data_IF_877948088505
#
_entry.id   IF_877948088505
#
_cell.length_a   1.000
_cell.length_b   1.000
_cell.length_c   1.000
_cell.angle_alpha   90.00
_cell.angle_beta   90.00
_cell.angle_gamma   90.00
#
_symmetry.space_group_name_H-M   'P 1'
#
loop_
_entity.id
_entity.type
_entity.pdbx_description
1 polymer ?
#
# COMPACT_ATOMS: atom_id res chain seq x y z
N UNK A 1 -4.26 -10.22 17.29
CA UNK A 1 -5.35 -10.79 17.37
C UNK A 1 -6.81 -9.87 16.72
N UNK A 2 -6.03 -8.61 17.12
CA UNK A 2 -7.46 -7.41 17.28
C UNK A 2 -7.87 -7.09 15.86
N UNK A 3 -6.78 -7.08 15.08
CA UNK A 3 -6.49 -6.64 13.94
C UNK A 3 -8.02 -6.89 12.32
N UNK A 4 -8.43 -8.30 13.12
CA UNK A 4 -9.93 -8.34 12.01
C UNK A 4 -11.27 -8.34 12.52
N UNK A 5 -11.57 -7.97 13.26
CA UNK A 5 -12.98 -8.05 14.66
C UNK A 5 -13.50 -7.30 15.07
N UNK A 6 -13.64 -6.07 14.38
CA UNK A 6 -14.70 -4.91 15.16
C UNK A 6 -15.96 -5.32 15.32
N UNK A 7 -16.39 -6.05 16.08
CA UNK A 7 -18.13 -6.50 16.21
C UNK A 7 -18.14 -5.30 17.19
N UNK A 8 -18.76 -4.14 16.73
CA UNK A 8 -19.83 -3.02 17.28
C UNK A 8 -19.95 -2.12 16.71
N UNK A 9 -21.05 -1.67 16.02
CA UNK A 9 -20.57 -0.41 14.54
C UNK A 9 -20.41 1.04 14.82
N UNK A 10 -20.62 1.32 16.16
CA UNK A 10 -20.85 2.25 17.18
C UNK A 10 -19.57 3.55 16.95
N UNK A 11 -18.19 3.28 16.91
CA UNK A 11 -17.35 4.16 16.43
C UNK A 11 -15.97 3.71 15.68
N UNK A 12 -16.61 2.55 14.84
CA UNK A 12 -15.48 2.36 13.66
C UNK A 12 -15.20 3.55 12.39
N UNK A 13 -14.40 3.75 12.61
CA UNK A 13 -14.22 4.42 11.15
C UNK A 13 -13.64 4.06 10.04
N UNK A 14 -13.38 4.08 8.55
CA UNK A 14 -13.08 3.69 7.34
C UNK A 14 -11.69 4.38 7.78
N UNK A 15 -10.57 3.36 7.68
CA UNK A 15 -9.11 3.83 7.58
C UNK A 15 -8.77 3.51 6.13
N UNK A 16 -8.72 2.71 5.06
CA UNK A 16 -8.46 2.87 3.80
C UNK A 16 -9.93 1.71 3.14
N UNK A 17 -10.05 1.81 1.68
CA UNK A 17 -10.64 1.55 0.96
C UNK A 17 -11.51 0.04 1.75
N UNK A 18 -10.99 -0.98 1.85
CA UNK A 18 -11.41 -1.97 2.77
C UNK A 18 -11.25 -2.60 4.13
N UNK A 19 -10.67 -1.41 4.87
CA UNK A 19 -10.17 -2.26 6.39
C UNK A 19 -10.78 -1.02 7.38
N UNK A 20 -11.62 -1.25 8.21
CA UNK A 20 -12.04 -0.69 9.53
C UNK A 20 -11.19 -0.66 10.51
N UNK A 21 -11.48 0.40 11.35
CA UNK A 21 -10.62 -0.15 12.65
C UNK A 21 -11.36 1.43 13.93
N UNK A 22 -11.23 1.03 14.80
CA UNK A 22 -11.96 2.02 15.98
C UNK A 22 -10.48 3.14 16.31
N UNK A 23 -10.72 4.32 16.23
CA UNK A 23 -9.55 5.05 16.62
C UNK A 23 -8.77 4.81 17.76
N UNK A 24 -7.84 4.41 17.40
CA UNK A 24 -6.22 4.11 18.02
C UNK A 24 -6.27 2.44 17.55
N UNK A 25 -7.00 1.38 17.21
CA UNK A 25 -7.32 0.12 17.04
C UNK A 25 -6.80 -0.04 15.94
N UNK A 26 -5.92 0.31 14.85
CA UNK A 26 -5.52 0.16 14.00
C UNK A 26 -4.67 -1.09 13.70
N UNK A 27 -4.51 -1.65 12.71
CA UNK A 27 -3.32 -2.69 12.56
C UNK A 27 -2.10 -1.86 12.21
N UNK A 28 -1.10 -1.77 12.48
CA UNK A 28 -0.05 -1.40 12.59
C UNK A 28 1.02 -1.83 11.28
N UNK A 29 0.89 -3.29 12.09
CA UNK A 29 1.31 -4.38 10.29
C UNK A 29 0.92 -3.61 9.15
N UNK A 30 -0.43 -3.69 9.03
CA UNK A 30 -1.54 -3.95 7.81
C UNK A 30 -1.21 -2.64 7.49
N UNK A 31 -0.52 -1.56 8.22
CA UNK A 31 -0.38 0.26 7.67
C UNK A 31 1.26 0.08 6.94
N UNK A 32 2.21 -0.55 7.26
CA UNK A 32 3.62 -0.82 6.86
C UNK A 32 3.46 -1.05 5.06
N UNK A 33 2.49 -2.26 5.05
CA UNK A 33 2.65 -2.53 3.87
C UNK A 33 1.34 -1.56 2.35
N UNK A 34 0.55 -1.01 3.52
CA UNK A 34 -0.08 0.04 2.57
C UNK A 34 0.60 1.38 2.36
N UNK A 35 1.62 1.51 3.46
CA UNK A 35 2.58 2.98 3.18
C UNK A 35 3.47 2.43 2.52
N UNK A 36 3.64 1.77 1.82
CA UNK A 36 5.00 0.68 1.04
C UNK A 36 6.81 0.95 1.75
N UNK A 37 6.02 0.77 2.88
CA UNK A 37 7.25 0.49 3.86
C UNK A 37 7.96 -0.52 4.27
N UNK A 38 9.55 -0.79 4.54
CA UNK A 38 10.15 -2.32 4.55
C UNK A 38 9.43 -3.33 5.13
N UNK A 39 9.86 -4.42 5.18
CA UNK A 39 9.35 -5.37 5.88
C UNK A 39 10.18 -6.69 6.07
N UNK A 40 10.59 -7.26 6.89
CA UNK A 40 11.62 -8.58 6.53
C UNK A 40 10.15 -9.93 6.96
N UNK A 41 10.02 -10.92 5.76
CA UNK A 41 9.49 -11.82 6.04
C UNK A 41 10.19 -12.95 6.64
N UNK A 42 10.25 -13.80 7.77
CA UNK A 42 10.81 -14.89 8.22
C UNK A 42 9.62 -16.01 8.09
N UNK A 43 10.39 -17.24 7.54
CA UNK A 43 9.46 -18.22 7.42
C UNK A 43 9.84 -18.92 5.90
N UNK A 44 9.94 -20.36 5.64
CA UNK A 44 9.52 -20.54 4.00
C UNK A 44 8.25 -20.05 3.46
N UNK A 45 8.56 -19.50 2.31
CA UNK A 45 8.01 -19.26 1.17
C UNK A 45 7.43 -17.09 1.16
N UNK A 46 8.45 -17.03 2.68
CA UNK A 46 7.74 -15.44 3.35
C UNK A 46 8.44 -14.30 2.40
N UNK A 47 7.96 -13.48 1.70
CA UNK A 47 8.13 -12.10 1.54
C UNK A 47 8.74 -11.49 1.73
N UNK A 48 9.68 -10.68 1.30
CA UNK A 48 10.40 -9.40 2.01
C UNK A 48 10.34 -8.20 1.15
N UNK A 49 10.18 -7.03 1.82
CA UNK A 49 11.07 -5.83 0.52
C UNK A 49 11.73 -4.73 1.94
N UNK A 50 12.93 -4.68 1.31
CA UNK A 50 14.02 -4.25 2.08
C UNK A 50 15.05 -3.04 1.25
N UNK A 51 14.93 -1.90 1.44
CA UNK A 51 15.42 -0.86 0.08
C UNK A 51 14.56 -0.94 -1.15
N UNK A 52 15.30 -0.82 -2.25
CA UNK A 52 14.55 -0.87 -3.72
C UNK A 52 14.65 -2.20 -4.01
N UNK A 53 14.41 -3.33 -3.14
CA UNK A 53 14.72 -4.77 -3.97
C UNK A 53 13.21 -5.41 -2.71
N UNK A 54 12.58 -6.43 -3.49
CA UNK A 54 11.71 -7.69 -3.19
C UNK A 54 12.21 -8.72 -3.43
N UNK A 55 12.25 -9.74 -2.51
CA UNK A 55 12.63 -10.62 -2.23
C UNK A 55 11.86 -12.21 -2.05
N UNK A 56 11.84 -13.13 -1.57
CA UNK A 56 11.18 -13.90 -1.31
C UNK A 56 12.09 -15.60 -1.00
N UNK A 57 12.01 -16.10 0.26
CA UNK A 57 12.55 -17.52 0.53
C UNK A 57 12.08 -18.50 0.04
N UNK A 58 12.64 -19.51 0.37
CA UNK A 58 12.38 -21.04 -0.48
C UNK A 58 11.10 -21.35 0.25
N UNK A 59 10.33 -22.03 -0.35
CA UNK A 59 9.53 -22.53 0.10
C UNK A 59 9.43 -23.59 0.52
N UNK A 60 10.50 -24.49 0.57
CA UNK A 60 10.51 -25.89 1.47
C UNK A 60 10.91 -25.62 2.22
N UNK A 61 10.56 -26.08 4.31
CA UNK A 61 10.98 -25.85 5.19
C UNK A 61 11.94 -26.53 5.26
N UNK A 62 12.69 -27.60 4.62
CA UNK A 62 13.86 -28.67 5.17
C UNK A 62 14.96 -27.66 4.21
N UNK A 63 14.76 -27.45 2.95
CA UNK A 63 15.66 -26.48 2.86
C UNK A 63 15.95 -25.34 3.15
N UNK A 64 14.80 -24.50 3.63
CA UNK A 64 15.04 -23.31 4.14
C UNK A 64 16.19 -23.26 5.49
N UNK A 65 15.21 -24.65 6.76
CA UNK A 65 16.25 -24.86 7.96
C UNK A 65 17.64 -24.89 7.24
N UNK A 66 18.14 -25.83 6.62
CA UNK A 66 19.49 -26.20 5.92
C UNK A 66 20.05 -25.42 5.31
N UNK A 67 20.00 -24.18 4.52
CA UNK A 67 20.24 -22.81 4.47
C UNK A 67 20.56 -21.97 5.95
N UNK A 68 19.74 -22.05 6.48
CA UNK A 68 19.59 -20.83 7.82
C UNK A 68 21.08 -21.68 9.00
N UNK A 69 21.16 -22.83 8.58
CA UNK A 69 22.25 -23.80 9.43
C UNK A 69 23.48 -23.94 9.36
N UNK A 70 23.54 -23.62 7.80
CA UNK A 70 25.10 -23.36 7.01
C UNK A 70 25.63 -21.59 6.76
N UNK A 71 24.41 -20.77 7.61
CA UNK A 71 24.47 -19.43 7.70
C UNK A 71 24.02 -18.77 6.21
N UNK A 72 24.04 -19.52 5.43
CA UNK A 72 22.92 -18.91 4.65
C UNK A 72 21.97 -18.13 4.48
N UNK A 73 21.83 -16.77 3.93
CA UNK A 73 19.99 -16.58 3.30
C UNK A 73 18.98 -17.68 3.17
N UNK A 74 18.21 -17.87 3.50
CA UNK A 74 17.21 -18.73 2.58
C UNK A 74 16.95 -17.92 1.75
N UNK A 75 16.61 -17.30 0.65
CA UNK A 75 16.45 -16.33 -0.31
C UNK A 75 16.13 -17.45 -2.15
N UNK A 76 15.17 -17.46 -2.28
CA UNK A 76 15.01 -18.33 -3.89
C UNK A 76 15.37 -16.80 -4.81
N UNK A 77 14.71 -15.99 -4.92
CA UNK A 77 14.92 -15.23 -5.64
C UNK A 77 14.14 -13.66 -5.31
N UNK A 78 14.98 -12.87 -6.48
CA UNK A 78 15.33 -11.41 -5.88
C UNK A 78 14.48 -10.58 -7.19
N UNK A 79 13.89 -8.81 -7.14
CA UNK A 79 13.54 -8.33 -8.01
C UNK A 79 13.75 -6.80 -7.63
N UNK A 80 14.62 -6.15 -7.98
CA UNK A 80 14.66 -4.95 -7.94
C UNK A 80 13.45 -3.90 -8.89
N UNK A 81 12.97 -3.53 -7.74
CA UNK A 81 11.84 -2.08 -7.65
C UNK A 81 12.93 -0.90 -8.58
N UNK A 82 12.15 -0.36 -9.31
CA UNK A 82 12.63 0.90 -10.54
C UNK A 82 11.81 1.64 -9.58
N UNK A 83 12.46 3.27 -10.02
CA UNK A 83 11.59 4.11 -9.18
C UNK A 83 10.32 4.85 -10.02
N UNK A 84 10.21 3.92 -10.81
CA UNK A 84 8.65 4.51 -11.57
C UNK A 84 7.76 3.57 -11.17
N UNK A 85 8.64 2.06 -10.82
CA UNK A 85 7.42 0.96 -10.23
C UNK A 85 7.28 1.72 -8.73
N UNK A 86 7.71 1.79 -8.11
CA UNK A 86 7.91 2.39 -6.79
C UNK A 86 6.99 3.55 -6.85
N UNK A 87 6.84 4.37 -7.46
CA UNK A 87 5.95 5.59 -7.86
C UNK A 87 4.36 5.16 -7.54
N UNK A 88 4.54 4.73 -8.76
CA UNK A 88 3.66 3.81 -9.28
C UNK A 88 3.09 2.97 -7.71
N UNK A 89 3.37 1.81 -7.37
CA UNK A 89 2.87 1.55 -5.80
C UNK A 89 2.72 2.38 -5.16
N UNK A 90 3.36 3.91 -4.96
CA UNK A 90 3.19 4.61 -3.67
C UNK A 90 1.93 5.13 -4.14
N UNK A 91 1.52 6.00 -5.32
CA UNK A 91 0.34 6.28 -5.66
C UNK A 91 -0.82 5.33 -5.26
N UNK A 92 -0.38 3.92 -5.89
CA UNK A 92 -1.63 3.18 -6.04
C UNK A 92 -2.40 2.77 -4.31
N UNK A 93 -1.18 2.67 -3.57
CA UNK A 93 -1.56 2.20 -2.28
C UNK A 93 -2.18 3.10 -1.85
N UNK A 94 -1.32 4.60 -1.29
CA UNK A 94 -1.47 5.87 -0.79
C UNK A 94 -2.86 6.58 -0.71
N UNK A 95 -3.13 6.32 -1.87
CA UNK A 95 -4.45 7.05 -2.40
C UNK A 95 -6.08 6.02 -1.84
N UNK A 96 -5.38 4.67 -1.31
CA UNK A 96 -6.54 3.79 -0.66
C UNK A 96 -6.56 4.32 0.83
N UNK A 97 -5.80 5.08 1.28
CA UNK A 97 -5.41 5.21 2.56
C UNK A 97 -6.41 6.57 3.04
N UNK A 98 -6.57 6.34 4.12
CA UNK A 98 -7.38 7.78 4.87
C UNK A 98 -6.92 9.36 4.23
N UNK A 99 -5.31 9.15 4.47
CA UNK A 99 -4.42 10.48 4.54
C UNK A 99 -4.20 10.70 2.90
N UNK A 100 -4.46 9.74 2.62
CA UNK A 100 -4.10 9.90 0.67
C UNK A 100 -2.58 9.99 0.58
N UNK A 101 -2.00 11.04 -0.40
CA UNK A 101 -0.72 11.21 -1.03
C UNK A 101 -0.58 12.86 -0.60
N UNK A 102 1.20 12.52 -0.63
CA UNK A 102 1.18 14.01 -0.87
C UNK A 102 0.95 14.69 -2.72
N UNK A 103 0.31 16.02 -2.37
CA UNK A 103 0.00 16.32 -3.96
C UNK A 103 0.51 16.63 -4.91
N UNK A 104 2.47 16.71 -4.34
CA UNK A 104 3.25 17.03 -5.33
C UNK A 104 3.98 15.28 -6.27
N UNK A 105 3.49 14.37 -4.98
CA UNK A 105 3.55 12.99 -6.11
C UNK A 105 3.34 12.80 -7.58
N UNK A 106 1.75 13.79 -7.76
CA UNK A 106 1.25 13.74 -8.90
C UNK A 106 2.07 14.36 -9.93
N UNK A 107 1.97 13.59 -11.35
CA UNK A 107 2.69 14.04 -12.44
C UNK A 107 2.10 15.48 -12.76
N UNK A 108 2.42 16.77 -13.21
CA UNK A 108 2.24 17.80 -13.41
C UNK A 108 1.14 17.22 -15.05
N UNK A 109 1.10 16.21 -15.93
CA UNK A 109 0.64 15.55 -16.75
C UNK A 109 -0.85 15.25 -16.57
N UNK A 110 -1.18 14.52 -15.35
CA UNK A 110 -2.03 13.95 -14.73
C UNK A 110 -3.34 15.03 -13.65
N UNK A 111 -2.55 16.58 -13.76
CA UNK A 111 -3.44 17.52 -13.43
C UNK A 111 -4.56 18.00 -13.56
N UNK A 112 -5.21 17.91 -14.85
CA UNK A 112 -6.35 17.97 -15.37
C UNK A 112 -7.59 16.93 -15.18
N UNK A 113 -6.66 15.68 -15.07
CA UNK A 113 -7.75 14.75 -14.45
C UNK A 113 -8.03 14.98 -13.25
N UNK A 114 -6.79 15.03 -11.90
CA UNK A 114 -7.08 15.55 -10.86
C UNK A 114 -8.57 16.20 -10.63
N UNK A 115 -8.06 17.58 -11.12
CA UNK A 115 -9.18 18.79 -11.51
C UNK A 115 -10.54 17.99 -11.62
N UNK A 116 -10.82 17.54 -12.97
CA UNK A 116 -11.75 16.74 -13.21
C UNK A 116 -12.36 16.05 -12.34
N UNK A 117 -11.91 15.13 -11.43
CA UNK A 117 -11.92 14.05 -10.16
C UNK A 117 -12.58 15.37 -8.91
N UNK A 118 -11.83 16.06 -8.82
CA UNK A 118 -12.19 16.72 -7.66
C UNK A 118 -13.57 17.59 -8.29
N UNK A 119 -13.61 18.07 -8.95
CA UNK A 119 -14.95 18.93 -9.60
C UNK A 119 -15.97 17.35 -9.48
N UNK A 120 -15.81 16.66 -9.40
CA UNK A 120 -16.89 15.59 -9.88
C UNK A 120 -17.36 15.45 -7.87
N UNK A 121 -16.58 15.78 -6.85
CA UNK A 121 -16.27 16.05 -5.69
C UNK A 121 -15.94 14.23 -5.45
N UNK A 122 -15.27 13.54 -6.03
CA UNK A 122 -14.43 11.95 -5.96
C UNK A 122 -13.28 12.36 -5.40
N UNK A 123 -12.28 13.37 -5.28
CA UNK A 123 -11.21 13.83 -4.43
C UNK A 123 -10.58 15.23 -3.98
N UNK A 124 -10.35 14.99 -3.19
CA UNK A 124 -10.11 16.58 -2.37
C UNK A 124 -8.44 16.83 -3.02
N UNK A 125 -8.09 18.34 -2.94
CA UNK A 125 -6.29 18.15 -3.16
C UNK A 125 -6.60 19.48 -2.11
N UNK A 126 -5.27 19.38 -1.51
CA UNK A 126 -4.70 20.85 -1.01
C UNK A 126 -3.21 20.48 -1.02
N UNK A 127 -2.40 20.51 0.26
CA UNK A 127 -1.08 19.93 0.58
C UNK A 127 -1.03 18.44 0.12
N UNK A 128 -1.65 17.58 0.68
CA UNK A 128 -2.67 16.36 0.32
C UNK A 128 -3.40 16.26 -0.97
N UNK A 129 -3.40 14.87 -1.96
CA UNK A 129 -4.14 14.29 -2.54
C UNK A 129 -5.45 13.35 -1.64
N UNK A 130 -6.78 13.54 -1.15
CA UNK A 130 -7.33 12.06 -0.99
C UNK A 130 -8.87 12.03 -1.98
N UNK A 131 -9.00 10.43 -1.68
CA UNK A 131 -10.32 10.26 -2.04
C UNK A 131 -11.42 10.62 -0.85
N UNK A 132 -12.41 11.27 -1.47
CA UNK A 132 -13.57 11.18 -0.79
C UNK A 132 -14.75 9.81 -0.22
N UNK A 133 -15.20 9.99 0.60
CA UNK A 133 -15.91 8.87 0.51
C UNK A 133 -16.64 8.25 -1.08
N UNK A 134 -17.19 8.85 -1.09
CA UNK A 134 -17.52 8.82 -3.05
C UNK A 134 -16.45 8.36 -3.89
N UNK A 135 -15.49 8.70 -3.66
CA UNK A 135 -14.47 8.16 -4.88
C UNK A 135 -13.92 7.35 -3.72
N UNK A 136 -14.18 6.98 -3.14
CA UNK A 136 -13.58 5.59 -2.34
C UNK A 136 -13.91 4.37 -3.05
N UNK A 137 -15.33 4.46 -3.44
CA UNK A 137 -16.18 3.54 -4.51
C UNK A 137 -15.58 3.08 -5.45
N UNK A 138 -15.05 4.39 -6.55
CA UNK A 138 -14.18 4.26 -7.50
C UNK A 138 -12.78 3.95 -7.53
N UNK A 139 -12.37 4.06 -6.81
CA UNK A 139 -10.65 4.30 -6.03
C UNK A 139 -10.26 3.66 -7.46
N UNK A 140 -10.22 2.36 -7.48
CA UNK A 140 -9.37 1.65 -9.08
C UNK A 140 -9.36 2.86 -10.14
N UNK A 141 -10.73 2.99 -10.50
CA UNK A 141 -10.39 4.08 -11.63
C UNK A 141 -10.30 5.24 -11.69
N UNK A 142 -9.84 5.91 -10.45
CA UNK A 142 -9.41 7.00 -10.60
C UNK A 142 -7.79 7.12 -10.31
N UNK A 143 -7.40 6.19 -9.63
CA UNK A 143 -6.43 5.88 -9.55
C UNK A 143 -5.53 5.42 -11.14
N UNK A 144 -6.22 4.73 -11.58
CA UNK A 144 -6.23 4.23 -13.18
C UNK A 144 -6.02 5.66 -13.98
N UNK A 145 -6.78 6.55 -14.13
CA UNK A 145 -6.91 7.65 -14.89
C UNK A 145 -5.51 8.26 -14.44
N UNK A 146 -4.57 8.87 -13.17
CA UNK A 146 -4.22 9.44 -12.61
C UNK A 146 -2.72 8.74 -13.46
N UNK A 147 -2.41 7.76 -13.24
CA UNK A 147 -1.18 7.06 -13.59
C UNK A 147 -1.45 7.32 -14.90
N UNK A 148 -2.49 6.57 -15.67
CA UNK A 148 -1.86 6.60 -17.05
C UNK A 148 -1.86 8.18 -18.40
N UNK A 149 -2.27 9.56 -17.10
CA UNK A 149 -2.11 10.59 -17.76
C UNK A 149 -0.69 11.17 -17.05
N UNK A 150 0.21 10.47 -16.48
CA UNK A 150 1.49 10.98 -16.19
C UNK A 150 2.57 10.52 -17.06
#
# INVERSE_FOLDING_TARGET
RDCLLSRGLGDVYKRQVSNWAKPGGQCRHNLIYWRNQQWWGAGPGAHSFIGAERFFNVKRPETYAHLLADGALPIQDREAITDEEAHTEAVMLGLRLKEGIPAAWVGAGAQDVVDRHVRAGLLEQSDRLRLTDSGRLLADGIITDILAAE
#
